data_IF_819015953978
#
_entry.id   IF_819015953978
#
_cell.length_a   1.000
_cell.length_b   1.000
_cell.length_c   1.000
_cell.angle_alpha   90.00
_cell.angle_beta   90.00
_cell.angle_gamma   90.00
#
_symmetry.space_group_name_H-M   'P 1'
#
loop_
_entity.id
_entity.type
_entity.pdbx_description
1 polymer ?
#
# COMPACT_ATOMS: atom_id res chain seq x y z
N UNK A 1 5.12 12.79 -27.17
CA UNK A 1 4.87 12.66 -25.72
C UNK A 1 5.35 11.29 -25.09
N UNK A 2 5.85 11.46 -24.19
CA UNK A 2 6.53 9.88 -23.43
C UNK A 2 4.93 9.80 -22.44
N UNK A 3 4.25 8.50 -22.37
CA UNK A 3 3.59 8.00 -21.34
C UNK A 3 3.81 6.44 -21.04
N UNK A 4 4.43 6.60 -19.68
CA UNK A 4 4.39 5.22 -18.57
C UNK A 4 3.34 4.91 -17.79
N UNK A 5 3.12 3.86 -17.79
CA UNK A 5 2.23 3.31 -16.85
C UNK A 5 2.72 2.54 -15.62
N UNK A 6 2.41 2.48 -14.35
CA UNK A 6 2.89 1.76 -13.46
C UNK A 6 2.43 0.81 -12.92
N UNK A 7 2.36 -0.64 -12.94
CA UNK A 7 1.56 -1.38 -12.43
C UNK A 7 1.87 -1.86 -11.19
N UNK A 8 0.75 -2.40 -10.14
CA UNK A 8 0.96 -2.83 -9.11
C UNK A 8 -0.53 -4.01 -9.08
N UNK A 9 0.58 -5.71 -8.79
CA UNK A 9 -0.29 -6.65 -8.74
C UNK A 9 0.10 -7.65 -7.47
N UNK A 10 -1.15 -8.01 -6.68
CA UNK A 10 -0.91 -8.47 -5.36
C UNK A 10 -1.48 -10.28 -5.83
N UNK A 11 -0.64 -10.90 -6.25
CA UNK A 11 -1.28 -12.46 -6.65
C UNK A 11 -0.07 -13.16 -5.50
N UNK A 12 -1.34 -14.34 -5.28
CA UNK A 12 -0.37 -15.84 -4.12
C UNK A 12 0.52 -14.65 -2.99
N UNK A 13 0.34 -13.47 -2.62
CA UNK A 13 1.16 -13.25 -1.40
C UNK A 13 2.13 -12.73 -1.66
N UNK A 14 2.33 -12.06 -2.82
CA UNK A 14 3.97 -11.91 -3.11
C UNK A 14 3.12 -10.07 -4.33
N UNK A 15 3.70 -8.63 -3.37
CA UNK A 15 3.79 -7.94 -4.36
C UNK A 15 4.21 -7.30 -5.46
N UNK A 16 3.83 -7.34 -7.14
CA UNK A 16 4.90 -7.06 -7.66
C UNK A 16 4.60 -5.91 -8.76
N UNK A 17 5.19 -5.01 -8.35
CA UNK A 17 5.22 -3.79 -9.18
C UNK A 17 6.16 -3.36 -10.62
N UNK A 18 5.49 -3.26 -11.68
CA UNK A 18 6.17 -3.02 -12.90
C UNK A 18 5.77 -1.32 -13.42
N UNK A 19 6.94 -1.17 -14.26
CA UNK A 19 6.63 -0.17 -14.98
C UNK A 19 6.84 -0.62 -16.60
N UNK A 20 6.03 -0.01 -17.52
CA UNK A 20 5.37 0.11 -18.90
C UNK A 20 5.84 1.41 -19.47
N UNK A 21 6.73 1.76 -20.44
CA UNK A 21 6.37 2.69 -21.17
C UNK A 21 7.29 2.53 -22.75
N UNK A 22 7.06 3.93 -23.13
CA UNK A 22 7.94 4.29 -24.31
C UNK A 22 9.42 4.43 -24.03
N UNK A 23 10.11 3.90 -24.58
CA UNK A 23 11.86 3.88 -24.72
C UNK A 23 12.19 5.40 -25.10
N UNK A 24 11.71 6.09 -24.59
CA UNK A 24 12.33 7.40 -24.51
C UNK A 24 13.37 8.16 -23.04
N UNK A 25 14.08 7.41 -23.27
CA UNK A 25 14.71 7.24 -21.90
C UNK A 25 15.02 8.62 -21.51
N UNK A 26 15.15 9.90 -22.25
CA UNK A 26 15.49 11.08 -22.28
C UNK A 26 14.38 12.43 -21.59
N UNK A 27 13.08 11.35 -21.27
CA UNK A 27 11.67 12.50 -21.31
C UNK A 27 11.79 12.81 -19.68
N UNK A 28 11.17 13.94 -19.10
CA UNK A 28 10.73 14.16 -18.13
C UNK A 28 10.01 13.43 -17.01
N UNK A 29 8.87 12.52 -18.06
CA UNK A 29 7.99 11.46 -17.72
C UNK A 29 8.74 10.45 -17.15
N UNK A 30 10.15 10.04 -18.39
CA UNK A 30 10.79 8.69 -17.85
C UNK A 30 11.42 9.27 -16.28
N UNK A 31 12.32 10.51 -16.03
CA UNK A 31 12.51 10.86 -14.97
C UNK A 31 11.56 10.59 -13.66
N UNK A 32 10.68 10.68 -13.58
CA UNK A 32 9.60 10.73 -12.70
C UNK A 32 8.86 9.56 -12.55
N UNK A 33 8.71 8.49 -13.80
CA UNK A 33 8.43 7.56 -13.28
C UNK A 33 9.54 6.53 -12.98
N UNK A 34 10.51 6.82 -13.24
CA UNK A 34 12.38 6.05 -13.21
C UNK A 34 12.19 6.71 -11.28
N UNK A 35 12.09 8.04 -10.75
CA UNK A 35 11.73 8.27 -9.41
C UNK A 35 11.09 7.77 -8.46
N UNK A 36 9.85 7.37 -9.19
CA UNK A 36 8.84 6.67 -8.15
C UNK A 36 8.80 5.10 -8.10
N UNK A 37 9.49 4.54 -9.18
CA UNK A 37 10.21 3.28 -9.29
C UNK A 37 11.31 2.76 -8.28
N UNK A 38 11.90 4.23 -7.53
CA UNK A 38 13.16 3.84 -6.41
C UNK A 38 12.41 3.67 -5.49
N UNK A 39 11.04 4.58 -5.32
CA UNK A 39 10.57 4.24 -3.69
C UNK A 39 9.80 2.92 -3.35
N UNK A 40 9.14 2.02 -4.77
CA UNK A 40 8.70 0.78 -4.54
C UNK A 40 9.45 0.03 -3.65
N UNK A 41 10.45 -0.16 -3.03
CA UNK A 41 10.94 -1.23 -2.13
C UNK A 41 10.32 -1.00 -0.77
N UNK A 42 10.39 0.70 -0.48
CA UNK A 42 9.99 1.12 0.90
C UNK A 42 9.07 1.06 1.21
N UNK A 43 7.89 1.36 -0.10
CA UNK A 43 6.54 1.37 0.22
C UNK A 43 6.01 -0.08 0.45
N UNK A 44 6.73 -0.85 -0.17
CA UNK A 44 6.08 -2.44 -0.52
C UNK A 44 6.47 -2.96 0.93
N UNK A 45 7.47 -2.52 1.05
CA UNK A 45 7.82 -3.21 2.77
C UNK A 45 6.73 -2.39 4.35
N UNK A 46 7.03 -1.77 3.96
CA UNK A 46 5.77 -0.36 4.77
C UNK A 46 4.38 -1.45 4.89
N UNK A 47 3.93 -1.15 3.12
CA UNK A 47 2.65 -1.33 2.68
C UNK A 47 2.31 -3.13 3.41
N UNK A 48 3.38 -3.93 3.14
CA UNK A 48 3.04 -5.30 3.81
C UNK A 48 3.47 -5.65 5.43
N UNK A 49 4.37 -4.74 5.67
CA UNK A 49 3.75 -4.22 7.40
C UNK A 49 3.10 -3.71 7.90
N UNK A 50 2.02 -2.90 7.16
CA UNK A 50 0.64 -2.24 7.49
C UNK A 50 -0.22 -3.44 7.57
N UNK A 51 -0.07 -3.92 6.44
CA UNK A 51 -0.63 -5.38 6.15
C UNK A 51 -0.82 -6.77 6.81
N UNK A 52 0.46 -6.91 7.01
CA UNK A 52 0.52 -7.70 8.51
C UNK A 52 0.00 -7.48 9.90
N UNK A 53 0.06 -6.00 10.30
CA UNK A 53 -0.78 -5.89 11.18
C UNK A 53 -2.52 -5.93 11.32
N UNK A 54 -2.67 -5.53 10.12
CA UNK A 54 -4.16 -5.25 9.80
C UNK A 54 -4.76 -7.20 9.21
N UNK A 55 -3.92 -8.23 8.68
CA UNK A 55 -4.01 -8.81 8.09
C UNK A 55 -3.85 -10.24 9.52
N UNK A 56 -4.43 -11.37 9.65
CA UNK A 56 -5.09 -12.25 10.73
C UNK A 56 -3.71 -13.10 11.22
N UNK A 57 -2.34 -12.47 11.29
CA UNK A 57 -1.54 -12.98 12.11
C UNK A 57 -1.72 -13.45 13.23
N UNK A 58 -1.10 -14.98 13.13
CA UNK A 58 -1.23 -15.81 14.46
C UNK A 58 -0.24 -15.92 15.50
N UNK A 59 0.78 -14.24 15.04
CA UNK A 59 1.09 -14.25 16.51
C UNK A 59 0.75 -13.72 17.82
N UNK A 60 1.00 -14.24 18.75
CA UNK A 60 0.05 -13.82 20.50
C UNK A 60 0.44 -12.12 20.25
N UNK A 61 1.19 -11.76 20.03
CA UNK A 61 1.25 -10.01 19.95
C UNK A 61 0.26 -9.28 19.25
N UNK A 62 0.17 -9.59 17.80
CA UNK A 62 -0.87 -9.68 16.59
C UNK A 62 -1.85 -9.46 17.35
N UNK A 63 -2.81 -10.91 18.14
CA UNK A 63 -3.63 -11.47 18.45
C UNK A 63 -4.31 -10.11 19.22
N UNK A 64 -3.11 -10.14 20.39
CA UNK A 64 -3.27 -9.20 21.26
C UNK A 64 -3.95 -7.55 20.80
N UNK A 65 -2.89 -7.01 19.89
CA UNK A 65 -3.11 -6.07 19.39
C UNK A 65 -4.59 -5.94 18.25
N UNK A 66 -5.07 -7.09 17.76
CA UNK A 66 -6.23 -6.77 17.14
C UNK A 66 -7.50 -7.04 18.49
N UNK A 67 -7.32 -7.84 19.35
CA UNK A 67 -8.30 -7.79 20.70
C UNK A 67 -8.53 -6.59 20.94
N UNK A 68 -7.40 -5.45 20.91
CA UNK A 68 -7.49 -4.25 21.83
C UNK A 68 -7.98 -3.81 21.10
N UNK A 69 -7.97 -3.37 19.30
CA UNK A 69 -8.63 -2.84 18.48
C UNK A 69 -10.04 -2.96 18.29
N UNK A 70 -10.21 -4.20 18.66
CA UNK A 70 -12.18 -4.57 18.35
C UNK A 70 -12.32 -4.10 19.61
N UNK A 71 -11.84 -3.39 21.18
CA UNK A 71 -12.43 -2.91 22.18
C UNK A 71 -12.84 -1.63 22.20
N UNK A 72 -12.23 -0.94 21.57
CA UNK A 72 -12.75 0.10 21.39
C UNK A 72 -14.25 0.22 20.56
N UNK A 73 -15.32 0.49 21.06
CA UNK A 73 -16.78 0.75 20.68
C UNK A 73 -16.14 2.45 20.63
N UNK A 74 -15.86 2.85 18.81
CA UNK A 74 -16.57 3.87 18.59
C UNK A 74 -17.89 4.06 18.38
N UNK A 75 -18.24 4.75 19.74
CA UNK A 75 -19.64 5.49 19.79
C UNK A 75 -20.35 6.02 18.70
N UNK A 76 -21.86 4.95 18.67
CA UNK A 76 -22.87 5.31 17.93
C UNK A 76 -22.81 6.90 18.15
N UNK A 77 -22.29 7.98 17.39
CA UNK A 77 -22.47 9.66 18.08
C UNK A 77 -22.95 9.90 16.44
N UNK A 78 -24.59 9.58 16.22
CA UNK A 78 -25.44 10.55 15.98
C UNK A 78 -25.51 11.73 16.11
N UNK A 79 -25.42 13.25 15.63
CA UNK A 79 -26.07 13.87 16.06
C UNK A 79 -27.01 14.47 14.68
N UNK A 80 -27.80 13.92 14.54
CA UNK A 80 -29.12 14.64 13.29
C UNK A 80 -29.18 15.82 13.87
N UNK A 81 -28.86 17.24 13.20
CA UNK A 81 -29.17 18.67 13.20
C UNK A 81 -30.28 18.83 12.90
N UNK A 82 -31.56 19.46 13.77
CA UNK A 82 -32.44 20.18 13.47
C UNK A 82 -32.50 21.27 13.82
#
# INVERSE_FOLDING_TARGET
MGKYTITISDESGAVSVGMEGARQDKTTAFFVAKALMRLVPDVVISAARAASKHGNCPCPKCEAERSNAAQDPTTDSKPTLH
#
